data_IF_217688502358
#
_entry.id   IF_217688502358
#
_cell.length_a   1.000
_cell.length_b   1.000
_cell.length_c   1.000
_cell.angle_alpha   90.00
_cell.angle_beta   90.00
_cell.angle_gamma   90.00
#
_symmetry.space_group_name_H-M   'P 1'
#
loop_
_entity.id
_entity.type
_entity.pdbx_description
1 polymer ?
#
# COMPACT_ATOMS: atom_id res chain seq x y z
N UNK A 1 -15.16 13.75 -22.12
CA UNK A 1 -14.67 14.36 -20.26
C UNK A 1 -15.45 13.50 -19.83
N UNK A 2 -15.18 12.04 -19.28
CA UNK A 2 -16.04 11.53 -18.43
C UNK A 2 -15.37 11.96 -17.23
N UNK A 3 -15.26 12.63 -16.48
CA UNK A 3 -14.85 13.05 -15.11
C UNK A 3 -16.02 11.85 -14.15
N UNK A 4 -15.64 10.40 -14.33
CA UNK A 4 -16.61 9.14 -13.84
C UNK A 4 -15.89 9.69 -11.97
N UNK A 5 -16.54 10.54 -11.29
CA UNK A 5 -16.07 10.77 -9.78
C UNK A 5 -15.48 9.13 -9.15
N UNK A 6 -14.34 9.51 -9.19
CA UNK A 6 -13.60 7.73 -8.87
C UNK A 6 -14.72 7.37 -7.46
N UNK A 7 -14.78 5.99 -7.54
CA UNK A 7 -15.75 5.68 -5.94
C UNK A 7 -15.01 5.42 -5.03
N UNK A 8 -15.63 6.22 -4.28
CA UNK A 8 -15.13 6.36 -2.36
C UNK A 8 -13.64 5.46 -2.32
N UNK A 9 -14.62 4.43 -2.15
CA UNK A 9 -14.07 2.86 -1.73
C UNK A 9 -12.09 3.64 -2.27
N UNK A 10 -12.15 3.17 -3.63
CA UNK A 10 -10.78 3.92 -4.50
C UNK A 10 -10.32 5.10 -3.93
N UNK A 11 -10.77 6.12 -3.79
CA UNK A 11 -10.40 7.04 -3.29
C UNK A 11 -9.95 6.97 -1.94
N UNK A 12 -10.45 6.01 -1.01
CA UNK A 12 -9.75 5.96 0.25
C UNK A 12 -8.57 5.03 0.72
N UNK A 13 -8.47 4.02 -0.90
CA UNK A 13 -7.15 3.08 -1.22
C UNK A 13 -6.59 3.63 -1.72
N UNK A 14 -5.89 4.77 -2.53
CA UNK A 14 -5.44 5.53 -2.71
C UNK A 14 -4.74 6.31 -1.55
N UNK A 15 -5.55 7.07 -0.69
CA UNK A 15 -5.45 7.88 0.49
C UNK A 15 -4.19 7.05 1.49
N UNK A 16 -4.80 5.88 1.48
CA UNK A 16 -4.05 4.52 2.35
C UNK A 16 -3.16 4.05 1.83
N UNK A 17 -2.83 4.00 0.64
CA UNK A 17 -1.73 3.61 -0.55
C UNK A 17 -0.38 4.77 -0.11
N UNK A 18 -0.48 6.32 -0.44
CA UNK A 18 -0.47 7.18 -0.33
C UNK A 18 0.52 7.83 1.49
N UNK A 19 -0.82 6.91 2.23
CA UNK A 19 0.18 7.25 3.09
C UNK A 19 1.04 6.15 3.88
N UNK A 20 0.94 4.96 3.43
CA UNK A 20 1.97 3.89 3.70
C UNK A 20 3.10 4.24 2.99
N UNK A 21 3.35 4.47 1.72
CA UNK A 21 4.48 5.08 1.00
C UNK A 21 5.05 5.82 1.06
N UNK A 22 4.28 7.21 2.34
CA UNK A 22 5.23 7.95 2.99
C UNK A 22 5.52 7.23 3.81
N UNK A 23 5.10 6.89 4.85
CA UNK A 23 5.43 6.22 5.91
C UNK A 23 6.77 5.14 5.60
N UNK A 24 6.78 4.80 4.99
CA UNK A 24 7.93 3.69 4.46
C UNK A 24 8.89 4.68 4.59
N UNK A 25 9.05 5.72 3.56
CA UNK A 25 9.76 6.71 3.08
C UNK A 25 10.68 7.08 4.56
N UNK A 26 10.13 6.99 4.96
CA UNK A 26 10.32 7.95 6.73
C UNK A 26 10.91 6.97 7.53
N UNK A 27 10.98 5.67 7.54
CA UNK A 27 11.29 4.53 8.32
C UNK A 27 12.88 4.73 8.57
N UNK A 28 13.73 5.08 7.45
CA UNK A 28 14.90 5.10 7.87
C UNK A 28 14.98 6.41 9.29
N UNK A 29 14.13 7.04 9.62
CA UNK A 29 14.77 8.72 10.24
C UNK A 29 14.22 7.99 11.88
N UNK A 30 13.29 6.72 11.61
CA UNK A 30 12.52 6.18 13.13
C UNK A 30 14.06 5.35 13.98
N UNK A 31 13.77 5.28 14.64
CA UNK A 31 14.09 3.88 15.92
C UNK A 31 13.28 3.22 15.44
N UNK A 32 13.86 1.73 16.29
CA UNK A 32 13.44 0.27 15.79
C UNK A 32 12.13 0.29 15.87
N UNK A 33 12.14 0.62 17.80
CA UNK A 33 10.81 0.52 17.61
C UNK A 33 9.39 0.89 18.04
N UNK A 34 10.04 2.74 17.47
CA UNK A 34 8.73 3.54 16.54
C UNK A 34 9.07 2.59 15.10
N UNK A 35 9.97 2.36 14.48
CA UNK A 35 10.01 1.68 13.12
C UNK A 35 9.18 0.61 12.80
N UNK A 36 9.11 -0.66 13.52
CA UNK A 36 8.67 -1.65 13.68
C UNK A 36 7.19 -1.96 13.91
N UNK A 37 6.94 -0.78 14.63
CA UNK A 37 5.12 -0.25 14.80
C UNK A 37 4.45 0.16 13.66
N UNK A 38 5.02 0.82 12.98
CA UNK A 38 5.15 1.82 11.83
C UNK A 38 4.84 0.52 11.33
N UNK A 39 5.33 -0.34 10.21
CA UNK A 39 5.68 -1.89 9.84
C UNK A 39 4.49 -2.50 9.58
N UNK A 40 3.86 -2.90 11.18
CA UNK A 40 3.26 -3.71 11.60
C UNK A 40 1.57 -2.96 10.83
N UNK A 41 1.25 -1.83 11.78
CA UNK A 41 0.54 -0.68 11.55
C UNK A 41 0.31 -1.10 9.50
N UNK A 42 1.42 -0.83 8.94
CA UNK A 42 1.04 -1.04 7.20
C UNK A 42 0.55 -2.03 7.00
N UNK A 43 1.13 -3.34 7.52
CA UNK A 43 1.12 -4.36 7.25
C UNK A 43 -0.74 -4.67 7.38
N UNK A 44 -1.08 -4.38 7.99
CA UNK A 44 -2.67 -4.65 8.58
C UNK A 44 -3.30 -3.98 7.71
N UNK A 45 -3.26 -2.40 8.06
CA UNK A 45 -4.46 -1.65 7.38
C UNK A 45 -4.38 -1.63 6.18
N UNK A 46 -3.41 -1.53 5.59
CA UNK A 46 -3.42 -1.42 3.90
C UNK A 46 -4.30 -2.65 2.83
N UNK A 47 -3.73 -4.01 3.53
CA UNK A 47 -4.47 -5.44 3.15
C UNK A 47 -6.19 -5.30 3.69
N UNK A 48 -6.43 -4.51 4.67
CA UNK A 48 -7.67 -4.34 5.06
C UNK A 48 -8.71 -3.61 4.16
N UNK A 49 -8.02 -2.34 3.69
CA UNK A 49 -8.52 -1.17 3.18
C UNK A 49 -8.87 -1.83 1.92
N UNK A 50 -7.56 -2.39 1.09
CA UNK A 50 -7.82 -3.41 -0.06
C UNK A 50 -8.87 -4.56 -0.46
N UNK A 51 -8.76 -4.98 0.54
CA UNK A 51 -10.38 -6.31 1.16
C UNK A 51 -11.57 -5.69 1.01
N UNK A 52 -11.20 -4.41 1.83
CA UNK A 52 -13.27 -3.54 1.68
C UNK A 52 -13.02 -3.34 0.57
N UNK A 53 -12.17 -2.44 -0.53
CA UNK A 53 -12.30 -1.99 -1.84
C UNK A 53 -13.17 -2.93 -2.76
N UNK A 54 -12.07 -4.05 -2.40
CA UNK A 54 -12.94 -5.17 -3.64
C UNK A 54 -13.95 -5.67 -3.42
N UNK A 55 -14.76 -5.67 -2.50
CA UNK A 55 -15.85 -5.64 -2.12
C UNK A 55 -17.27 -4.65 -2.66
N UNK A 56 -16.65 -3.65 -2.78
CA UNK A 56 -17.52 -2.71 -3.18
C UNK A 56 -17.58 -2.20 -4.57
N UNK A 57 -16.03 -1.90 -5.23
CA UNK A 57 -15.43 -1.97 -6.58
C UNK A 57 -15.28 -3.11 -7.37
N UNK A 58 -15.06 -4.39 -7.19
CA UNK A 58 -14.22 -5.54 -7.85
C UNK A 58 -13.05 -5.25 -7.29
N UNK A 59 -11.94 -6.88 -7.71
CA UNK A 59 -11.04 -7.12 -7.30
C UNK A 59 -9.86 -6.44 -8.25
N UNK A 60 -10.44 -6.41 -9.90
CA UNK A 60 -9.59 -5.67 -11.00
C UNK A 60 -8.95 -4.31 -10.68
N UNK A 61 -10.20 -3.86 -10.18
CA UNK A 61 -9.95 -2.37 -10.27
C UNK A 61 -9.21 -2.21 -8.97
N UNK A 62 -9.09 -2.64 -7.94
CA UNK A 62 -8.20 -2.78 -7.02
C UNK A 62 -7.20 -3.06 -7.04
N UNK A 63 -6.86 -4.27 -7.90
CA UNK A 63 -5.41 -4.66 -7.85
C UNK A 63 -4.59 -3.93 -8.82
N UNK A 64 -5.28 -3.04 -10.11
CA UNK A 64 -4.88 -2.33 -10.75
C UNK A 64 -4.21 -0.56 -9.89
N UNK A 65 -5.22 -0.35 -9.18
CA UNK A 65 -4.80 0.51 -8.45
C UNK A 65 -3.21 0.42 -7.31
N UNK A 66 -3.07 -0.97 -6.82
CA UNK A 66 -2.11 -1.18 -6.28
C UNK A 66 -1.19 -1.73 -6.73
N UNK A 67 -1.44 -2.25 -8.15
CA UNK A 67 0.04 -2.01 -9.24
C UNK A 67 0.82 -0.92 -9.61
N UNK A 68 -0.25 0.09 -9.60
CA UNK A 68 0.23 1.59 -10.01
C UNK A 68 1.18 1.91 -9.22
N UNK A 69 1.15 1.66 -7.99
CA UNK A 69 1.65 1.91 -6.58
C UNK A 69 3.41 1.13 -6.19
N UNK A 70 2.64 0.06 -7.08
CA UNK A 70 3.94 -1.44 -6.94
C UNK A 70 5.09 -1.00 -7.93
N UNK A 71 4.45 -0.21 -8.88
CA UNK A 71 5.15 -0.09 -10.56
C UNK A 71 6.03 1.05 -9.95
N UNK A 72 5.51 2.42 -9.10
CA UNK A 72 6.39 3.55 -8.48
C UNK A 72 7.30 3.19 -7.99
N UNK A 73 7.18 2.16 -7.09
CA UNK A 73 8.56 1.52 -6.05
C UNK A 73 8.90 2.80 -5.16
N UNK A 74 9.61 2.68 -4.25
CA UNK A 74 9.77 3.51 -3.32
C UNK A 74 10.86 4.40 -4.19
N UNK A 75 10.75 5.86 -3.77
CA UNK A 75 12.13 6.93 -4.43
C UNK A 75 13.14 6.62 -3.60
N UNK A 76 14.36 6.92 -4.27
CA UNK A 76 15.86 6.77 -3.60
C UNK A 76 16.30 5.33 -2.73
N UNK A 77 15.56 4.54 -2.87
CA UNK A 77 15.42 2.97 -1.94
C UNK A 77 16.86 2.37 -2.95
N UNK A 78 17.54 2.00 -2.39
CA UNK A 78 18.75 1.12 -2.54
C UNK A 78 18.72 -0.15 -1.94
N UNK A 79 19.28 -1.66 -2.72
CA UNK A 79 19.20 -2.85 -2.04
C UNK A 79 21.05 -2.87 -1.09
N UNK A 80 20.97 -1.99 -0.59
CA UNK A 80 21.84 -1.67 0.26
C UNK A 80 21.58 -0.92 1.21
N UNK A 81 20.06 -0.49 1.69
CA UNK A 81 19.71 0.37 2.60
C UNK A 81 19.68 -0.26 3.97
N UNK A 82 20.07 0.46 4.75
CA UNK A 82 20.02 -0.24 6.45
C UNK A 82 18.49 -0.90 6.93
N UNK A 83 17.68 0.47 6.59
CA UNK A 83 16.25 -0.25 6.33
C UNK A 83 15.54 -0.48 5.22
N UNK A 84 15.26 -2.18 4.95
CA UNK A 84 15.23 -2.53 3.69
C UNK A 84 14.03 -1.68 2.88
N UNK A 85 13.49 -0.50 2.74
CA UNK A 85 12.27 -0.19 2.57
C UNK A 85 11.34 -0.40 1.36
N UNK A 86 12.30 -0.77 0.53
CA UNK A 86 11.69 -1.50 -0.83
C UNK A 86 11.22 -3.05 -0.72
N UNK A 87 11.94 -3.67 0.39
CA UNK A 87 11.47 -4.74 0.76
C UNK A 87 10.06 -5.10 1.27
N UNK A 88 10.21 -3.86 2.34
CA UNK A 88 8.81 -3.14 2.83
C UNK A 88 7.66 -3.31 2.27
N UNK A 89 8.27 -2.07 1.29
CA UNK A 89 7.10 -2.01 0.23
C UNK A 89 6.57 -2.78 -0.55
N UNK A 90 7.60 -4.09 -1.47
CA UNK A 90 6.87 -5.26 -2.02
C UNK A 90 6.03 -5.98 -1.11
N UNK A 91 6.51 -6.58 0.48
CA UNK A 91 5.68 -7.08 1.03
C UNK A 91 3.99 -6.66 1.40
N UNK A 92 4.23 -5.28 0.98
CA UNK A 92 2.82 -4.56 2.21
C UNK A 92 2.11 -4.85 0.77
N UNK A 93 2.29 -3.98 -0.50
CA UNK A 93 1.58 -4.06 -1.85
C UNK A 93 1.18 -5.60 -2.38
N UNK A 94 1.86 -6.76 -2.02
CA UNK A 94 1.54 -8.16 -2.12
C UNK A 94 0.67 -8.39 -1.60
N UNK A 95 0.87 -7.97 -0.13
CA UNK A 95 -0.55 -8.78 0.95
C UNK A 95 -1.17 -7.96 0.81
N UNK A 96 -1.28 -6.38 0.11
CA UNK A 96 -2.57 -6.11 -0.29
C UNK A 96 -3.39 -6.48 -1.44
N UNK A 97 -2.66 -7.10 -2.62
CA UNK A 97 -3.34 -8.01 -4.02
C UNK A 97 -3.73 -8.98 -3.19
N UNK A 98 -2.83 -9.73 -2.40
CA UNK A 98 -3.70 -10.98 -1.82
C UNK A 98 -4.95 -11.26 -1.20
N UNK A 99 -5.06 -10.08 0.06
CA UNK A 99 -6.17 -9.58 0.54
C UNK A 99 -7.67 -8.92 -0.30
N UNK A 100 -7.47 -8.43 -1.63
CA UNK A 100 -8.29 -7.87 -2.61
C UNK A 100 -8.72 -9.02 -3.42
N UNK A 101 -7.95 -9.87 -3.78
CA UNK A 101 -7.74 -11.77 -4.05
C UNK A 101 -8.79 -12.30 -4.10
N UNK A 102 -8.45 -12.56 -2.54
CA UNK A 102 -9.25 -13.05 -1.31
C UNK A 102 -10.55 -12.71 -0.96
N UNK A 103 -11.10 -11.50 -1.47
CA UNK A 103 -12.40 -10.87 -0.81
C UNK A 103 -13.55 -11.19 -2.20
N UNK A 104 -13.13 -11.81 -2.91
CA UNK A 104 -14.47 -12.64 -3.82
C UNK A 104 -15.06 -13.15 -3.63
#
# INVERSE_FOLDING_TARGET
MNDSIDHPAIVRLRVELDAAWKGIGALAQLEDAPRDRVVAELRTAVPDVASRAAREVGTEAVVAEISRYADAGIPGATATDVVPTAVIWSDVVRTASEAACAAR
#
